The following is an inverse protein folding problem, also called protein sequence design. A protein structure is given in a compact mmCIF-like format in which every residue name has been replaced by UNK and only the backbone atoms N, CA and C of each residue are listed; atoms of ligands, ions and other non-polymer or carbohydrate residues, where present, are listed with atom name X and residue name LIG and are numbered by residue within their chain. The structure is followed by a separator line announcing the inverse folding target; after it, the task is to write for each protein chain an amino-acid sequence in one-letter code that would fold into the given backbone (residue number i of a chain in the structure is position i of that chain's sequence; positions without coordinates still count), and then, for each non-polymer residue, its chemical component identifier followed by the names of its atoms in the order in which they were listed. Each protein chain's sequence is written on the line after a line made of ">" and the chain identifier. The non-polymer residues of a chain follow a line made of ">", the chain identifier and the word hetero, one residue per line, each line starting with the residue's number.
data_IF_361192847294
#
_entry.id   IF_361192847294
#
_cell.length_a   1.000
_cell.length_b   1.000
_cell.length_c   1.000
_cell.angle_alpha   90.00
_cell.angle_beta   90.00
_cell.angle_gamma   90.00
#
_symmetry.space_group_name_H-M   'P 1'
#
loop_
_entity.id
_entity.type
_entity.pdbx_description
1 polymer ?
#
# COMPACT_ATOMS: atom_id res chain seq x y z
N UNK A 1 21.86 53.62 57.50
CA UNK A 1 21.98 53.89 56.29
C UNK A 1 22.04 52.49 55.63
N UNK A 2 21.16 51.59 55.66
CA UNK A 2 20.48 51.35 53.99
C UNK A 2 21.72 51.08 52.62
N UNK A 3 21.66 50.02 52.60
CA UNK A 3 20.63 49.53 51.54
C UNK A 3 21.40 47.76 51.31
N UNK A 4 20.78 46.35 51.77
CA UNK A 4 20.74 45.30 51.43
C UNK A 4 20.08 45.35 49.62
N UNK A 5 20.66 44.96 48.75
CA UNK A 5 20.26 44.93 47.40
C UNK A 5 20.19 43.69 46.98
N UNK A 6 18.46 43.13 47.15
CA UNK A 6 17.78 42.07 47.27
C UNK A 6 17.83 42.27 45.52
N UNK A 7 18.94 41.01 44.69
CA UNK A 7 18.95 41.12 43.43
C UNK A 7 18.19 39.83 43.30
N UNK A 8 16.67 40.20 42.67
CA UNK A 8 15.39 39.44 42.30
C UNK A 8 15.90 37.99 41.63
N UNK A 9 15.87 36.86 41.97
CA UNK A 9 16.03 35.94 41.10
C UNK A 9 14.88 35.86 40.40
N UNK A 10 15.61 36.59 38.94
CA UNK A 10 14.00 36.21 38.06
C UNK A 10 14.05 35.03 37.53
N UNK A 11 12.80 33.93 38.43
CA UNK A 11 12.55 32.64 37.74
C UNK A 11 12.61 33.02 36.26
N UNK A 12 12.94 31.50 35.84
CA UNK A 12 13.10 31.25 34.50
C UNK A 12 11.73 31.62 33.73
N UNK A 13 11.56 32.13 33.08
CA UNK A 13 10.16 32.17 32.51
C UNK A 13 9.31 30.75 32.39
N UNK A 14 8.54 30.17 33.10
CA UNK A 14 7.49 29.46 33.02
C UNK A 14 6.63 28.91 32.06
N UNK A 15 7.13 27.31 31.31
CA UNK A 15 6.47 27.10 30.35
C UNK A 15 4.97 26.89 30.50
N UNK A 16 3.68 27.00 30.56
CA UNK A 16 2.42 27.80 30.06
C UNK A 16 1.69 26.74 29.39
N UNK A 17 0.43 26.41 29.57
CA UNK A 17 -0.37 25.80 28.95
C UNK A 17 -0.83 26.45 27.46
N UNK A 18 -0.52 28.09 27.73
CA UNK A 18 -0.97 29.10 26.61
C UNK A 18 0.20 29.36 25.65
N UNK A 19 1.42 28.96 25.91
CA UNK A 19 2.63 28.32 25.66
C UNK A 19 2.62 27.38 24.80
N UNK A 20 2.06 26.16 24.95
CA UNK A 20 1.96 24.83 24.48
C UNK A 20 0.91 24.88 23.48
N UNK A 21 -0.93 25.99 23.53
CA UNK A 21 -1.70 25.80 22.56
C UNK A 21 -0.73 26.78 21.51
N UNK A 22 0.19 27.69 21.82
CA UNK A 22 0.65 28.57 20.32
C UNK A 22 1.72 27.66 19.72
N UNK A 23 2.15 27.31 19.99
CA UNK A 23 3.54 25.93 19.69
C UNK A 23 3.18 24.61 19.07
N UNK A 24 1.50 24.02 19.04
CA UNK A 24 0.91 23.46 18.78
C UNK A 24 0.45 23.57 17.62
N UNK A 25 -0.53 25.07 17.92
CA UNK A 25 -1.14 25.43 16.87
C UNK A 25 -0.30 26.14 15.51
N UNK A 26 1.23 26.36 15.74
CA UNK A 26 2.09 26.66 14.87
C UNK A 26 2.88 25.02 14.23
N UNK A 27 2.85 24.35 15.25
CA UNK A 27 2.67 23.23 14.37
C UNK A 27 2.12 22.33 13.64
N UNK A 28 0.96 22.49 13.84
CA UNK A 28 0.08 21.99 13.13
C UNK A 28 -0.05 22.76 11.37
N UNK A 29 -0.34 24.13 12.14
CA UNK A 29 -0.08 24.95 10.77
C UNK A 29 0.79 25.05 9.74
N UNK A 30 2.21 24.64 10.43
CA UNK A 30 3.87 24.25 9.97
C UNK A 30 3.32 22.91 9.09
N UNK A 31 3.08 21.61 9.42
CA UNK A 31 2.40 20.41 8.61
C UNK A 31 1.46 21.05 7.21
N UNK A 32 0.49 21.54 7.61
CA UNK A 32 -0.39 21.81 6.73
C UNK A 32 0.27 22.34 5.33
N UNK A 33 1.44 23.32 5.93
CA UNK A 33 1.73 23.96 4.93
C UNK A 33 3.56 23.45 4.18
N UNK A 34 3.87 22.18 4.40
CA UNK A 34 5.05 21.10 4.59
C UNK A 34 6.31 21.83 5.32
N UNK A 35 6.78 22.24 6.39
CA UNK A 35 7.70 22.53 7.10
C UNK A 35 7.53 21.55 7.88
N UNK A 36 7.58 20.51 7.52
CA UNK A 36 7.84 19.63 9.15
C UNK A 36 9.57 20.31 10.01
N UNK A 37 10.39 21.10 9.30
CA UNK A 37 11.06 21.76 10.18
C UNK A 37 10.46 22.00 10.99
N UNK A 38 9.96 23.42 10.85
CA UNK A 38 9.26 24.13 12.42
C UNK A 38 8.11 23.42 13.00
N UNK A 39 7.51 22.26 12.50
CA UNK A 39 6.65 21.80 13.01
C UNK A 39 7.39 20.55 13.83
N UNK A 40 8.61 19.78 13.83
CA UNK A 40 9.23 19.11 14.62
C UNK A 40 10.05 20.29 15.67
N UNK A 41 10.23 21.31 15.52
CA UNK A 41 10.63 22.14 16.43
C UNK A 41 9.79 22.31 17.57
N UNK A 42 8.45 22.94 16.96
CA UNK A 42 7.54 22.96 17.91
C UNK A 42 7.24 21.74 18.60
N UNK A 43 6.95 20.73 17.61
CA UNK A 43 7.00 19.35 18.52
C UNK A 43 7.95 19.24 19.91
N UNK A 44 8.84 19.32 19.32
CA UNK A 44 9.91 18.78 20.63
C UNK A 44 9.99 20.67 21.67
N UNK A 45 9.62 21.17 21.65
CA UNK A 45 9.97 22.25 22.77
C UNK A 45 8.45 21.91 23.57
N UNK A 46 7.14 21.65 23.03
CA UNK A 46 6.17 21.55 23.50
C UNK A 46 6.33 20.09 24.65
N UNK A 47 7.21 19.15 24.04
CA UNK A 47 6.77 17.85 24.88
C UNK A 47 8.33 18.03 25.42
N UNK A 48 9.40 18.85 25.64
CA UNK A 48 10.48 18.93 26.52
C UNK A 48 10.02 19.76 28.07
N UNK A 49 8.60 20.33 27.71
CA UNK A 49 8.44 21.14 29.06
C UNK A 49 7.04 20.05 29.38
N UNK A 50 6.20 19.62 29.14
CA UNK A 50 5.37 18.78 29.00
C UNK A 50 5.11 17.50 28.44
N UNK A 51 6.05 16.41 28.96
CA UNK A 51 6.03 15.19 28.20
C UNK A 51 5.07 14.34 27.71
N UNK A 52 3.83 14.17 28.75
CA UNK A 52 2.86 13.97 28.43
C UNK A 52 1.15 14.64 27.78
N UNK A 53 1.51 15.81 27.02
CA UNK A 53 1.04 16.81 26.49
C UNK A 53 0.05 15.63 25.51
N UNK A 54 -1.20 15.07 24.83
CA UNK A 54 -1.31 14.91 24.28
C UNK A 54 -1.18 14.89 22.60
N UNK A 55 -1.77 16.22 22.81
CA UNK A 55 -1.57 16.92 21.00
C UNK A 55 -0.64 17.27 20.91
N UNK A 56 0.56 17.02 21.58
CA UNK A 56 2.24 17.16 21.32
C UNK A 56 2.79 15.75 20.43
N UNK A 57 2.38 14.53 21.34
CA UNK A 57 2.18 13.39 20.70
C UNK A 57 1.72 13.22 19.47
N UNK A 58 0.52 13.69 19.55
CA UNK A 58 0.21 13.67 17.94
C UNK A 58 0.44 14.09 16.65
N UNK A 59 0.79 15.50 17.16
CA UNK A 59 1.48 16.36 15.99
C UNK A 59 3.02 15.51 16.06
N UNK A 60 3.59 15.01 16.69
CA UNK A 60 4.83 13.94 16.60
C UNK A 60 4.34 12.91 15.25
N UNK A 61 3.37 12.35 15.63
CA UNK A 61 2.70 11.20 14.76
C UNK A 61 2.33 11.29 13.26
N UNK A 62 1.78 12.60 13.35
CA UNK A 62 1.35 13.08 11.78
C UNK A 62 3.03 13.33 10.84
N UNK A 63 3.91 13.97 11.66
CA UNK A 63 4.87 14.62 11.36
C UNK A 63 5.58 13.30 10.50
N UNK A 64 5.85 12.37 11.54
CA UNK A 64 6.29 11.15 11.32
C UNK A 64 5.85 10.06 10.32
N UNK A 65 4.40 10.56 9.80
CA UNK A 65 3.85 10.16 8.83
C UNK A 65 4.10 10.73 7.76
N UNK A 66 4.33 12.29 7.48
CA UNK A 66 4.48 12.96 6.07
C UNK A 66 6.53 12.64 5.97
N UNK A 67 6.87 12.41 6.93
CA UNK A 67 8.52 12.12 6.62
C UNK A 67 8.79 10.11 6.36
N UNK A 68 7.20 9.33 6.48
CA UNK A 68 7.34 7.86 6.52
C UNK A 68 8.66 7.43 7.29
N UNK A 69 8.59 7.85 8.85
CA UNK A 69 9.03 7.55 9.58
C UNK A 69 8.06 6.44 10.17
N UNK A 70 8.35 5.14 9.92
CA UNK A 70 6.82 4.47 10.45
C UNK A 70 6.97 3.94 11.79
N UNK A 71 8.13 3.20 12.45
CA UNK A 71 8.11 3.13 13.89
C UNK A 71 8.29 4.32 14.75
N UNK A 72 8.58 5.69 14.38
CA UNK A 72 7.96 7.09 15.42
C UNK A 72 7.07 7.31 15.22
N UNK A 73 5.84 6.64 14.02
CA UNK A 73 5.15 7.42 14.29
C UNK A 73 3.96 6.46 14.58
N UNK A 74 4.10 5.11 14.92
CA UNK A 74 3.73 4.35 15.43
C UNK A 74 3.54 4.29 16.89
N UNK A 75 5.09 4.82 17.21
CA UNK A 75 5.29 5.16 18.91
C UNK A 75 4.33 6.37 19.58
N UNK A 76 4.28 7.50 18.46
CA UNK A 76 3.67 8.18 18.93
C UNK A 76 2.29 8.51 19.20
N UNK A 77 1.63 7.84 18.12
CA UNK A 77 -0.06 7.73 18.27
C UNK A 77 -0.49 6.02 19.47
N UNK A 78 0.78 4.96 19.51
CA UNK A 78 0.09 4.62 20.62
C UNK A 78 0.37 5.23 21.94
N UNK A 79 1.42 6.26 22.12
CA UNK A 79 1.67 6.93 22.87
C UNK A 79 0.20 7.82 23.53
N UNK A 80 -0.52 8.05 22.35
CA UNK A 80 -1.32 9.51 22.27
C UNK A 80 -2.90 8.47 22.79
N UNK A 81 -2.59 7.23 22.40
CA UNK A 81 -4.01 6.33 22.97
C UNK A 81 -4.01 5.71 24.36
N UNK A 82 -2.60 5.67 24.72
CA UNK A 82 -2.01 5.07 26.50
C UNK A 82 -2.49 6.42 27.07
N UNK A 83 -2.47 7.64 26.43
CA UNK A 83 -2.35 8.33 27.48
C UNK A 83 -3.95 9.31 27.19
N UNK A 84 -5.00 8.84 26.25
CA UNK A 84 -6.24 9.25 25.85
C UNK A 84 -6.67 8.21 25.16
N UNK A 85 -7.22 7.27 25.75
CA UNK A 85 -7.81 6.39 25.14
C UNK A 85 -9.69 6.70 24.32
N UNK A 86 -9.74 7.77 24.38
CA UNK A 86 -11.36 7.99 23.94
C UNK A 86 -10.91 8.39 22.77
N UNK A 87 -9.67 8.73 22.06
CA UNK A 87 -8.88 9.67 20.66
C UNK A 87 -9.12 8.59 19.42
N UNK A 88 -10.49 8.85 19.15
CA UNK A 88 -10.50 8.29 17.59
C UNK A 88 -9.49 8.69 16.69
N UNK A 89 -9.58 10.06 16.49
CA UNK A 89 -8.67 10.15 15.40
C UNK A 89 -6.96 9.70 15.27
N UNK A 90 -6.68 9.44 16.78
CA UNK A 90 -5.06 8.71 17.26
C UNK A 90 -5.27 7.11 16.73
N UNK A 91 -6.58 6.81 17.13
CA UNK A 91 -6.76 5.42 16.72
C UNK A 91 -6.86 5.28 15.34
N UNK A 92 -7.54 6.05 14.55
CA UNK A 92 -7.46 6.31 13.22
C UNK A 92 -6.17 5.96 12.39
N UNK A 93 -5.63 7.03 13.01
CA UNK A 93 -4.30 7.10 12.01
C UNK A 93 -3.11 6.38 12.63
N UNK A 94 -3.51 5.67 13.72
CA UNK A 94 -2.54 4.20 14.23
C UNK A 94 -3.03 3.04 13.28
N UNK A 95 -3.99 3.01 12.98
CA UNK A 95 -4.61 1.83 12.20
C UNK A 95 -3.93 1.92 10.88
N UNK A 96 -4.11 3.31 10.27
CA UNK A 96 -3.27 3.60 9.15
C UNK A 96 -1.71 3.31 8.98
N UNK A 97 -0.77 3.91 10.37
CA UNK A 97 0.46 3.53 10.37
C UNK A 97 0.65 2.26 10.69
N UNK A 98 -0.32 1.22 11.28
CA UNK A 98 -0.71 -0.55 11.64
C UNK A 98 -0.13 -0.63 9.96
N UNK A 99 -1.44 -0.67 9.25
CA UNK A 99 -0.98 -0.95 7.94
C UNK A 99 0.08 -0.65 6.82
N UNK A 100 0.80 0.29 6.90
CA UNK A 100 1.78 0.85 6.46
C UNK A 100 2.92 -0.09 7.05
N UNK A 101 3.11 -0.51 8.38
CA UNK A 101 3.81 -1.11 8.61
C UNK A 101 3.62 -2.75 8.49
N UNK A 102 2.80 -2.78 7.96
CA UNK A 102 2.19 -4.42 7.51
C UNK A 102 1.58 -5.28 8.73
N UNK A 103 1.15 -4.16 9.37
CA UNK A 103 0.52 -5.14 11.22
C UNK A 103 -1.02 -4.72 11.24
N UNK A 104 -1.20 -5.69 10.50
CA UNK A 104 -3.30 -5.82 9.94
C UNK A 104 -3.83 -6.67 11.38
N UNK A 105 -3.11 -7.27 12.37
CA UNK A 105 -4.12 -7.27 13.59
C UNK A 105 -4.00 -6.30 14.49
N UNK A 106 -3.20 -5.81 14.43
CA UNK A 106 -2.91 -4.38 15.17
C UNK A 106 -4.04 -3.10 14.73
N UNK A 107 -3.84 -2.89 13.31
CA UNK A 107 -4.13 -1.86 12.22
C UNK A 107 -6.13 -2.12 12.69
N UNK A 108 -6.64 -3.69 12.65
CA UNK A 108 -7.93 -3.85 12.91
C UNK A 108 -8.49 -3.53 14.26
N UNK A 109 -7.68 -3.78 15.40
CA UNK A 109 -8.50 -3.41 16.77
C UNK A 109 -7.89 -1.89 16.57
N UNK A 110 -6.92 -1.18 16.13
CA UNK A 110 -7.11 0.65 15.91
C UNK A 110 -7.93 0.79 15.57
N UNK A 111 -9.10 0.34 14.21
CA UNK A 111 -9.88 0.64 13.67
C UNK A 111 -11.29 0.32 14.34
N UNK A 112 -11.25 -0.80 15.07
CA UNK A 112 -12.51 -0.99 15.55
C UNK A 112 -12.41 -0.06 17.26
N UNK A 113 -11.37 0.69 17.07
CA UNK A 113 -11.34 1.26 18.57
C UNK A 113 -11.35 3.06 18.00
N UNK A 114 -11.44 2.94 16.88
CA UNK A 114 -11.47 4.31 16.21
C UNK A 114 -12.83 4.72 15.87
N UNK A 115 -13.53 3.64 15.12
CA UNK A 115 -15.36 3.55 15.56
C UNK A 115 -15.88 3.64 16.50
N UNK A 116 -15.13 2.50 17.35
CA UNK A 116 -15.59 2.96 18.57
C UNK A 116 -15.99 3.99 19.45
N UNK A 117 -14.90 4.57 19.62
CA UNK A 117 -14.76 6.73 20.28
C UNK A 117 -15.91 7.12 19.60
N UNK A 118 -15.41 7.08 18.36
CA UNK A 118 -16.47 7.62 17.51
C UNK A 118 -15.87 9.29 17.46
N UNK A 119 -16.49 9.66 16.43
CA UNK A 119 -15.86 11.51 16.03
C UNK A 119 -16.69 12.16 14.97
N UNK A 120 -17.16 13.59 15.41
CA UNK A 120 -17.90 13.81 14.71
C UNK A 120 -17.49 14.39 13.21
N UNK A 121 -15.46 14.73 13.53
CA UNK A 121 -14.84 15.01 12.35
C UNK A 121 -14.77 14.63 11.10
N UNK A 122 -15.03 15.09 10.13
CA UNK A 122 -14.87 14.93 8.38
C UNK A 122 -13.60 13.96 8.37
N UNK A 123 -12.47 14.63 8.99
CA UNK A 123 -11.03 14.31 8.61
C UNK A 123 -10.82 12.60 9.04
N UNK A 124 -11.29 12.59 10.14
CA UNK A 124 -11.54 11.32 11.00
C UNK A 124 -12.45 10.17 10.34
N UNK A 125 -13.27 10.82 9.79
CA UNK A 125 -14.12 9.94 8.59
C UNK A 125 -13.38 9.30 7.64
N UNK A 126 -12.86 10.32 7.14
CA UNK A 126 -12.10 9.68 5.80
C UNK A 126 -10.77 8.84 6.02
N UNK A 127 -9.73 8.98 7.20
CA UNK A 127 -9.17 8.37 7.56
C UNK A 127 -9.66 7.43 7.72
N UNK A 128 -10.88 6.92 8.80
CA UNK A 128 -11.02 5.40 8.62
C UNK A 128 -11.42 4.42 7.45
N UNK A 129 -12.02 5.47 6.43
CA UNK A 129 -12.28 5.22 5.51
C UNK A 129 -11.22 4.55 4.23
N UNK A 130 -10.16 5.26 4.30
CA UNK A 130 -8.86 5.24 3.91
C UNK A 130 -8.09 4.20 4.59
N UNK A 131 -8.46 3.44 5.99
CA UNK A 131 -8.19 1.84 6.54
C UNK A 131 -8.99 0.64 6.40
N UNK A 132 -10.37 0.97 5.78
CA UNK A 132 -11.07 0.09 5.30
C UNK A 132 -10.88 -0.11 3.98
N UNK A 133 -10.40 1.00 3.30
CA UNK A 133 -10.08 0.61 1.54
C UNK A 133 -8.87 -0.46 1.41
N UNK A 134 -7.70 0.21 2.00
CA UNK A 134 -6.62 -0.44 2.05
C UNK A 134 -6.45 -1.74 2.87
N UNK A 135 -7.64 -2.05 3.77
CA UNK A 135 -7.78 -3.74 4.06
C UNK A 135 -9.06 -4.53 3.33
N UNK A 136 -9.39 -3.83 2.06
CA UNK A 136 -10.00 -4.33 0.89
C UNK A 136 -11.39 -4.02 1.13
N UNK A 137 -11.68 -3.92 2.41
CA UNK A 137 -13.49 -3.25 2.74
C UNK A 137 -13.84 -2.16 1.95
N UNK A 138 -14.20 -2.13 0.63
CA UNK A 138 -14.37 -0.74 -0.20
C UNK A 138 -16.00 -0.62 0.00
N UNK A 139 -17.50 -1.78 0.40
CA UNK A 139 -18.18 -1.15 1.20
C UNK A 139 -18.25 -0.36 2.37
N UNK A 140 -17.57 -0.41 2.89
CA UNK A 140 -17.28 0.10 4.20
C UNK A 140 -16.56 1.52 4.21
N UNK A 141 -15.55 1.32 3.26
CA UNK A 141 -14.83 3.17 3.00
C UNK A 141 -15.93 3.35 2.29
N UNK A 142 -16.47 3.14 1.66
CA UNK A 142 -17.58 4.11 0.60
C UNK A 142 -18.59 4.68 1.70
N UNK A 143 -18.99 3.77 2.75
CA UNK A 143 -20.08 4.26 3.66
C UNK A 143 -19.35 5.74 4.70
N UNK A 144 -18.18 5.04 5.16
CA UNK A 144 -17.22 6.52 5.93
C UNK A 144 -16.84 7.42 5.27
N UNK A 145 -16.10 7.33 3.51
CA UNK A 145 -16.28 8.41 2.86
C UNK A 145 -17.33 9.48 2.99
N UNK A 146 -19.14 8.82 3.03
CA UNK A 146 -19.84 9.20 2.10
C UNK A 146 -20.08 9.99 3.49
N UNK A 147 -19.53 10.04 4.74
CA UNK A 147 -20.09 10.27 6.27
C UNK A 147 -19.26 11.55 5.92
N UNK A 148 -17.89 11.17 5.87
CA UNK A 148 -17.06 12.60 5.38
C UNK A 148 -17.72 13.84 4.56
N UNK A 149 -17.92 13.21 3.87
CA UNK A 149 -18.80 14.38 2.17
C UNK A 149 -19.77 14.63 2.90
N UNK A 150 -20.73 14.23 3.51
CA UNK A 150 -21.91 14.71 3.98
C UNK A 150 -22.12 16.21 4.99
N UNK A 151 -20.49 15.91 5.56
CA UNK A 151 -19.93 17.51 6.24
C UNK A 151 -18.95 18.37 5.85
N UNK A 152 -18.46 17.86 4.88
CA UNK A 152 -17.10 18.83 4.25
C UNK A 152 -17.47 18.74 2.73
N UNK A 153 -17.09 19.56 2.20
CA UNK A 153 -16.90 19.87 0.44
C UNK A 153 -15.51 19.85 0.20
N UNK A 154 -14.66 18.78 0.95
CA UNK A 154 -13.16 19.03 0.45
C UNK A 154 -12.95 17.78 -0.97
N UNK A 155 -12.37 18.41 -1.76
CA UNK A 155 -12.31 17.46 -2.88
C UNK A 155 -11.66 16.40 -2.84
N UNK A 156 -10.57 16.11 -1.68
CA UNK A 156 -10.29 14.66 -1.12
C UNK A 156 -10.84 14.03 -0.80
N UNK A 157 -11.70 13.95 -0.16
CA UNK A 157 -12.78 13.37 0.17
C UNK A 157 -13.45 13.05 -0.42
N UNK A 158 -14.30 13.77 -1.53
CA UNK A 158 -14.86 13.62 -3.16
C UNK A 158 -14.32 12.30 -3.34
N UNK A 159 -13.02 12.75 -4.00
CA UNK A 159 -12.35 11.73 -4.60
C UNK A 159 -11.40 9.66 -4.37
N UNK A 160 -11.38 10.46 -3.07
CA UNK A 160 -11.53 8.95 -2.22
C UNK A 160 -12.94 8.34 -2.06
N UNK A 161 -13.86 8.77 -2.01
CA UNK A 161 -15.27 8.29 -2.51
C UNK A 161 -15.63 7.93 -4.07
N UNK A 162 -14.74 8.42 -4.70
CA UNK A 162 -14.93 8.43 -6.14
C UNK A 162 -14.09 6.94 -6.26
N UNK A 163 -12.84 6.84 -5.99
CA UNK A 163 -12.55 5.77 -5.97
C UNK A 163 -12.87 4.56 -5.51
N UNK A 164 -13.64 4.38 -4.22
CA UNK A 164 -14.33 3.64 -3.44
C UNK A 164 -15.30 2.80 -4.35
N UNK A 165 -16.08 3.88 -5.39
CA UNK A 165 -17.44 3.40 -6.21
C UNK A 165 -16.59 3.02 -7.36
N UNK A 166 -15.32 2.86 -7.61
CA UNK A 166 -14.82 2.13 -8.85
C UNK A 166 -14.28 0.79 -8.71
N UNK A 167 -13.96 0.52 -7.30
CA UNK A 167 -13.54 -0.74 -6.55
C UNK A 167 -15.13 -1.57 -6.86
N UNK A 168 -16.35 -0.24 -5.99
CA UNK A 168 -17.61 -1.19 -5.94
C UNK A 168 -18.01 -2.13 -7.61
N UNK A 169 -17.93 -1.34 -8.63
CA UNK A 169 -18.60 -1.38 -9.80
C UNK A 169 -19.18 -0.40 -10.40
N UNK A 170 -19.84 1.14 -9.74
CA UNK A 170 -20.33 1.66 -9.39
C UNK A 170 -20.10 2.72 -10.51
N UNK A 171 -19.57 2.58 -11.76
CA UNK A 171 -19.23 3.12 -12.34
C UNK A 171 -20.27 4.73 -12.75
N UNK A 172 -21.23 5.08 -12.79
CA UNK A 172 -21.97 5.91 -13.29
C UNK A 172 -21.77 6.48 -12.20
N UNK A 173 -21.78 6.42 -10.74
CA UNK A 173 -21.76 7.21 -9.58
C UNK A 173 -20.42 7.31 -9.44
N UNK A 174 -19.34 6.61 -10.17
CA UNK A 174 -17.45 6.90 -10.17
C UNK A 174 -17.51 8.14 -10.55
N UNK A 175 -18.37 8.41 -11.67
CA UNK A 175 -18.18 9.45 -13.15
C UNK A 175 -18.88 10.70 -12.18
N UNK A 176 -20.19 10.81 -11.73
CA UNK A 176 -20.55 11.70 -11.28
C UNK A 176 -19.50 12.58 -10.19
N UNK A 177 -18.55 11.82 -9.01
CA UNK A 177 -18.24 12.07 -8.22
C UNK A 177 -16.93 12.62 -8.67
N UNK A 178 -16.34 12.23 -9.71
CA UNK A 178 -15.35 12.38 -10.52
C UNK A 178 -15.09 13.65 -10.88
N UNK A 179 -16.52 14.38 -11.79
CA UNK A 179 -16.47 15.47 -12.42
C UNK A 179 -16.93 16.51 -11.22
N UNK A 180 -17.57 16.05 -10.04
CA UNK A 180 -17.75 17.08 -9.22
C UNK A 180 -16.10 17.50 -8.37
N UNK A 181 -15.15 16.54 -8.60
CA UNK A 181 -13.94 16.81 -8.18
C UNK A 181 -13.43 17.70 -9.19
N UNK A 182 -13.38 17.07 -10.08
CA UNK A 182 -12.98 18.41 -11.67
C UNK A 182 -13.18 19.88 -11.16
N UNK A 183 -14.45 19.92 -11.32
CA UNK A 183 -15.66 20.78 -10.65
C UNK A 183 -14.71 21.68 -9.62
N UNK A 184 -13.88 21.48 -8.76
CA UNK A 184 -12.90 21.81 -7.28
C UNK A 184 -11.68 22.13 -8.15
N UNK A 185 -11.16 21.44 -8.83
CA UNK A 185 -9.51 20.84 -8.62
C UNK A 185 -9.58 20.79 -10.57
N UNK A 186 -10.28 21.64 -11.19
CA UNK A 186 -9.81 21.12 -12.69
C UNK A 186 -8.38 21.04 -13.33
N UNK A 187 -7.07 20.80 -12.49
CA UNK A 187 -6.04 20.40 -12.76
C UNK A 187 -5.62 18.84 -12.02
N UNK A 188 -6.58 18.39 -11.67
CA UNK A 188 -6.67 16.78 -10.57
C UNK A 188 -5.95 15.62 -11.71
N UNK A 189 -4.69 15.31 -11.57
CA UNK A 189 -4.23 14.98 -12.11
C UNK A 189 -5.16 13.01 -12.27
N UNK A 190 -4.86 12.87 -10.98
CA UNK A 190 -5.03 11.97 -10.55
C UNK A 190 -6.96 11.31 -11.20
N UNK A 191 -7.91 12.26 -10.40
CA UNK A 191 -8.76 12.32 -11.02
C UNK A 191 -9.47 12.24 -12.41
N UNK A 192 -8.59 13.16 -13.74
CA UNK A 192 -8.58 12.89 -14.55
C UNK A 192 -8.33 12.02 -15.36
N UNK A 193 -7.02 11.04 -14.80
CA UNK A 193 -6.36 9.48 -15.23
C UNK A 193 -7.53 8.13 -15.00
N UNK A 194 -8.41 8.50 -13.50
CA UNK A 194 -9.37 7.51 -13.13
C UNK A 194 -10.39 7.68 -14.14
N UNK A 195 -11.12 9.22 -14.24
CA UNK A 195 -12.10 9.29 -15.18
C UNK A 195 -12.03 8.38 -16.96
N UNK A 196 -10.78 8.63 -16.97
CA UNK A 196 -10.60 8.05 -18.79
C UNK A 196 -10.41 6.65 -18.25
N UNK A 197 -9.93 6.22 -17.62
CA UNK A 197 -10.55 4.39 -17.16
C UNK A 197 -12.05 4.13 -17.04
N UNK A 198 -12.88 4.91 -16.63
CA UNK A 198 -14.20 4.39 -16.53
C UNK A 198 -14.66 3.77 -17.56
N UNK A 199 -14.88 4.60 -18.87
CA UNK A 199 -15.49 4.04 -20.05
C UNK A 199 -14.49 4.17 -20.90
N UNK A 200 -15.12 3.59 -22.36
CA UNK A 200 -14.29 4.11 -23.50
C UNK A 200 -14.35 5.35 -24.12
N UNK A 201 -13.08 6.06 -24.32
CA UNK A 201 -13.44 7.22 -25.40
C UNK A 201 -13.72 7.35 -26.61
N UNK A 202 -14.61 7.95 -27.09
CA UNK A 202 -15.46 7.98 -28.52
C UNK A 202 -14.89 9.11 -28.78
N UNK A 203 -14.53 10.26 -28.59
CA UNK A 203 -13.91 11.65 -29.53
C UNK A 203 -12.67 12.03 -28.75
N UNK A 204 -12.60 13.13 -28.82
CA UNK A 204 -11.08 13.58 -28.94
C UNK A 204 -11.31 14.71 -27.77
N UNK A 205 -12.44 15.09 -26.98
CA UNK A 205 -12.77 16.02 -26.24
C UNK A 205 -11.41 16.07 -24.88
N UNK A 206 -12.03 14.57 -23.79
CA UNK A 206 -11.34 15.16 -22.80
C UNK A 206 -9.41 15.08 -23.09
N UNK A 207 -9.31 14.30 -24.47
CA UNK A 207 -7.76 14.18 -24.99
C UNK A 207 -6.89 15.51 -25.33
N UNK A 208 -7.92 16.77 -25.30
CA UNK A 208 -7.45 18.12 -25.87
C UNK A 208 -7.46 18.39 -24.14
N UNK A 209 -8.49 18.04 -23.24
CA UNK A 209 -8.20 18.83 -22.24
C UNK A 209 -6.68 18.10 -21.35
N UNK A 210 -6.73 16.98 -21.68
CA UNK A 210 -4.90 16.02 -20.87
C UNK A 210 -4.20 17.01 -21.84
N UNK A 211 -4.09 17.18 -23.44
CA UNK A 211 -2.89 17.82 -23.60
C UNK A 211 -2.46 18.88 -23.36
N UNK A 212 -3.06 19.99 -22.88
CA UNK A 212 -3.63 21.01 -22.11
C UNK A 212 -2.63 21.24 -20.70
N UNK A 213 -3.27 20.39 -20.15
CA UNK A 213 -2.74 20.17 -18.90
C UNK A 213 -1.49 19.94 -18.98
N UNK A 214 -1.19 19.16 -19.38
CA UNK A 214 0.18 18.43 -19.78
C UNK A 214 1.34 19.37 -19.80
N UNK A 215 0.60 20.84 -21.13
CA UNK A 215 1.69 21.65 -21.31
C UNK A 215 1.57 22.79 -19.98
N UNK A 216 1.28 22.65 -19.29
CA UNK A 216 1.27 23.59 -17.80
C UNK A 216 1.82 22.66 -16.82
N UNK A 217 2.11 21.31 -16.82
CA UNK A 217 2.11 20.71 -16.02
C UNK A 217 3.86 20.70 -15.61
N UNK A 218 4.50 20.57 -14.78
CA UNK A 218 5.83 20.34 -14.11
C UNK A 218 6.28 18.50 -14.61
N UNK A 219 6.70 18.38 -15.62
CA UNK A 219 7.32 16.98 -16.00
C UNK A 219 8.05 16.34 -14.85
N UNK A 220 8.73 17.03 -13.62
CA UNK A 220 9.55 16.58 -13.11
C UNK A 220 8.50 15.95 -11.80
N UNK A 221 7.15 16.48 -11.77
CA UNK A 221 6.45 16.06 -10.60
C UNK A 221 5.77 14.40 -11.03
N UNK A 222 5.45 13.60 -10.36
CA UNK A 222 4.91 12.33 -10.08
C UNK A 222 3.55 12.11 -10.44
N UNK A 223 3.08 13.61 -10.31
CA UNK A 223 1.30 13.77 -10.89
C UNK A 223 0.98 13.66 -12.09
N UNK A 224 2.59 14.05 -12.78
CA UNK A 224 2.51 14.47 -14.35
C UNK A 224 1.71 12.92 -15.35
N UNK A 225 3.16 12.05 -14.35
CA UNK A 225 2.42 10.49 -15.07
C UNK A 225 1.01 10.20 -15.20
N UNK A 226 0.17 10.74 -14.15
CA UNK A 226 -1.79 10.29 -14.48
C UNK A 226 -1.94 10.59 -15.74
N UNK A 227 -1.66 12.18 -15.81
CA UNK A 227 -2.37 12.33 -16.86
C UNK A 227 -1.52 11.81 -18.13
N UNK A 228 -0.23 11.47 -18.42
CA UNK A 228 0.11 10.76 -19.33
C UNK A 228 -0.89 9.09 -19.58
N UNK A 229 -0.63 8.81 -18.64
CA UNK A 229 -1.42 7.12 -18.77
C UNK A 229 -3.15 7.36 -19.08
N UNK A 230 -3.76 8.55 -18.74
CA UNK A 230 -4.93 9.20 -18.98
C UNK A 230 -5.15 9.40 -20.72
N UNK A 231 -4.02 10.19 -20.96
CA UNK A 231 -3.61 10.41 -22.56
C UNK A 231 -3.72 9.10 -23.53
N UNK A 232 -2.52 8.24 -22.82
CA UNK A 232 -2.42 7.08 -23.72
C UNK A 232 -3.89 6.02 -23.84
N UNK A 233 -4.57 6.04 -22.71
CA UNK A 233 -5.82 5.26 -22.66
C UNK A 233 -6.71 5.65 -23.59
N UNK A 234 -7.14 6.84 -23.54
CA UNK A 234 -7.75 7.14 -24.61
C UNK A 234 -7.48 7.62 -26.25
N UNK A 235 -6.35 7.63 -26.46
CA UNK A 235 -5.50 7.05 -27.76
C UNK A 235 -5.32 6.13 -27.73
N UNK A 236 -5.53 5.01 -27.33
CA UNK A 236 -5.61 3.73 -27.02
C UNK A 236 -7.20 3.19 -28.10
N UNK A 237 -7.79 3.56 -26.76
CA UNK A 237 -9.30 3.69 -27.53
C UNK A 237 -9.66 3.74 -28.59
N UNK A 238 -9.60 5.24 -29.00
CA UNK A 238 -9.28 5.43 -30.50
C UNK A 238 -9.06 4.79 -31.43
N UNK A 239 -7.87 3.92 -31.18
CA UNK A 239 -7.08 2.92 -31.84
C UNK A 239 -5.48 3.89 -32.82
N UNK A 240 -5.62 5.01 -32.21
CA UNK A 240 -4.41 6.17 -32.19
C UNK A 240 -2.73 5.40 -31.83
N UNK A 241 -2.45 4.32 -32.27
CA UNK A 241 -1.50 3.17 -31.56
C UNK A 241 -0.36 3.92 -31.30
N UNK A 242 0.32 4.68 -32.40
CA UNK A 242 1.73 5.11 -32.32
C UNK A 242 1.57 6.95 -30.78
N UNK A 243 1.07 7.22 -31.14
CA UNK A 243 -0.21 8.22 -29.94
C UNK A 243 0.14 7.61 -28.68
N UNK A 244 -0.41 7.07 -28.35
CA UNK A 244 -1.12 6.02 -27.54
C UNK A 244 0.31 5.57 -26.76
N UNK A 245 1.66 4.96 -27.67
CA UNK A 245 2.46 4.39 -27.57
C UNK A 245 3.60 5.46 -26.78
N UNK A 246 3.66 6.14 -27.43
CA UNK A 246 4.71 7.74 -27.10
C UNK A 246 3.62 8.52 -25.69
N UNK A 247 2.78 8.69 -25.42
CA UNK A 247 2.33 8.98 -23.98
C UNK A 247 2.16 7.42 -22.89
N UNK A 248 2.38 6.27 -23.03
CA UNK A 248 2.75 5.70 -22.38
C UNK A 248 4.74 5.77 -21.74
N UNK A 249 5.40 5.85 -22.77
CA UNK A 249 6.19 6.04 -22.40
C UNK A 249 6.64 7.44 -21.96
N UNK A 250 6.32 8.19 -21.88
CA UNK A 250 6.09 9.65 -21.70
C UNK A 250 5.71 9.74 -19.82
N UNK A 251 4.81 8.99 -19.38
CA UNK A 251 4.70 8.45 -18.32
C UNK A 251 4.97 7.65 -17.52
N UNK A 252 5.56 6.58 -18.26
CA UNK A 252 6.61 5.55 -17.48
C UNK A 252 8.21 6.43 -17.48
N UNK A 253 8.43 7.68 -18.15
CA UNK A 253 9.79 7.71 -17.72
C UNK A 253 9.54 8.89 -16.29
N UNK A 254 8.16 9.68 -16.49
CA UNK A 254 8.18 10.62 -14.91
C UNK A 254 7.98 9.41 -14.10
N UNK A 255 7.17 8.22 -14.33
CA UNK A 255 7.42 7.22 -13.02
C UNK A 255 8.85 6.70 -12.65
N UNK A 256 9.55 6.29 -13.45
CA UNK A 256 10.71 5.83 -13.69
C UNK A 256 11.47 6.55 -12.52
N UNK A 257 11.58 7.82 -13.29
CA UNK A 257 12.44 9.23 -12.45
C UNK A 257 12.11 9.41 -11.15
N UNK A 258 10.73 8.95 -10.67
CA UNK A 258 10.46 9.44 -9.14
C UNK A 258 10.40 7.86 -8.49
N UNK A 259 10.46 6.59 -8.58
CA UNK A 259 10.75 5.68 -7.81
C UNK A 259 12.16 4.99 -7.81
N UNK A 260 12.50 4.93 -6.64
CA UNK A 260 13.75 4.30 -6.29
C UNK A 260 14.04 2.49 -6.36
N UNK A 261 14.04 2.18 -7.82
CA UNK A 261 14.38 0.51 -8.50
C UNK A 261 15.56 0.76 -8.31
N UNK A 262 16.43 -0.52 -6.92
CA UNK A 262 17.67 -0.54 -7.67
C UNK A 262 17.49 -2.70 -8.11
N UNK A 263 18.00 -2.24 -9.52
CA UNK A 263 18.16 -3.35 -10.06
C UNK A 263 19.24 -4.31 -9.60
N UNK A 264 20.64 -4.04 -9.02
CA UNK A 264 21.62 -5.14 -8.59
C UNK A 264 20.98 -5.48 -7.25
N UNK A 265 20.41 -5.05 -6.40
CA UNK A 265 19.87 -5.64 -5.36
C UNK A 265 18.37 -6.25 -5.69
N UNK A 266 18.14 -6.22 -6.75
CA UNK A 266 17.05 -7.45 -7.23
C UNK A 266 17.76 -8.67 -7.87
N UNK A 267 18.86 -8.47 -8.62
CA UNK A 267 19.98 -9.49 -9.46
C UNK A 267 20.46 -10.15 -8.34
N UNK A 268 20.60 -9.68 -7.33
CA UNK A 268 21.58 -10.51 -6.05
C UNK A 268 20.46 -11.22 -5.76
N UNK A 269 19.41 -10.80 -5.01
CA UNK A 269 18.25 -11.59 -4.56
C UNK A 269 18.01 -12.69 -5.44
N UNK A 270 17.56 -12.62 -6.57
CA UNK A 270 17.19 -13.96 -7.13
C UNK A 270 17.55 -14.22 -7.40
N UNK A 271 18.93 -14.63 -7.52
CA UNK A 271 20.23 -15.30 -7.48
C UNK A 271 20.33 -16.38 -6.37
N UNK A 272 20.23 -15.24 -4.95
CA UNK A 272 20.45 -15.66 -3.36
C UNK A 272 18.60 -16.68 -3.25
N UNK A 273 18.15 -16.70 -4.00
CA UNK A 273 16.45 -17.82 -3.98
C UNK A 273 17.04 -18.77 -4.87
N UNK A 274 17.47 -18.90 -5.72
CA UNK A 274 17.71 -19.98 -6.44
C UNK A 274 19.08 -20.86 -5.73
N UNK A 275 20.00 -20.21 -5.25
CA UNK A 275 20.69 -20.93 -4.17
C UNK A 275 20.97 -21.42 -3.09
N UNK A 276 19.71 -20.83 -2.18
CA UNK A 276 19.41 -21.28 -0.94
C UNK A 276 18.00 -22.36 -1.21
N UNK A 277 17.21 -21.77 -2.08
CA UNK A 277 15.44 -22.40 -2.15
C UNK A 277 15.66 -23.85 -3.00
N UNK A 278 16.29 -24.65 -2.60
CA UNK A 278 16.47 -25.90 -3.32
C UNK A 278 15.79 -27.15 -3.34
N UNK A 279 15.78 -28.04 -4.15
CA UNK A 279 15.38 -29.58 -3.31
C UNK A 279 15.58 -29.88 -2.68
N UNK A 280 17.04 -29.87 -2.06
CA UNK A 280 17.75 -30.28 -0.82
C UNK A 280 17.09 -29.70 0.34
N UNK A 281 16.90 -28.62 -0.07
CA UNK A 281 16.74 -27.34 1.19
C UNK A 281 15.24 -27.76 1.20
N UNK A 282 14.16 -28.12 0.65
CA UNK A 282 13.04 -28.41 1.01
C UNK A 282 13.10 -29.71 1.74
N UNK A 283 14.04 -30.68 1.08
CA UNK A 283 13.63 -31.83 1.39
C UNK A 283 13.88 -31.87 3.12
N UNK A 284 14.91 -31.12 3.62
CA UNK A 284 15.07 -30.78 4.91
C UNK A 284 14.25 -29.51 5.61
N UNK A 285 13.60 -29.18 5.13
CA UNK A 285 12.87 -27.97 5.85
C UNK A 285 11.95 -28.29 7.32
N UNK A 286 11.85 -29.64 7.19
CA UNK A 286 11.10 -30.12 8.60
C UNK A 286 9.69 -29.88 8.19
N UNK A 287 8.89 -30.66 8.66
CA UNK A 287 7.58 -30.35 9.12
C UNK A 287 6.71 -29.10 8.93
N UNK A 288 5.89 -28.47 7.88
CA UNK A 288 4.76 -27.85 7.52
C UNK A 288 3.77 -27.96 8.76
N UNK A 289 2.44 -27.12 8.75
CA UNK A 289 1.08 -26.98 8.87
C UNK A 289 0.50 -27.86 8.16
N UNK A 290 -0.35 -29.02 8.87
CA UNK A 290 -1.22 -29.65 8.38
C UNK A 290 -2.54 -28.93 7.66
N UNK A 291 -2.49 -27.95 7.00
CA UNK A 291 -3.77 -27.42 6.26
C UNK A 291 -3.70 -27.76 4.75
N UNK A 292 -5.42 -28.58 4.07
CA UNK A 292 -4.97 -28.61 2.84
C UNK A 292 -5.85 -27.57 2.46
N UNK A 293 -6.48 -26.48 3.02
CA UNK A 293 -7.10 -25.46 2.95
C UNK A 293 -6.66 -24.67 1.46
N UNK A 294 -5.20 -24.42 1.62
CA UNK A 294 -5.19 -22.98 0.99
C UNK A 294 -4.45 -23.55 -0.39
N UNK A 295 -4.92 -22.53 -1.61
CA UNK A 295 -4.80 -22.47 -3.10
C UNK A 295 -4.05 -20.91 -3.58
N UNK A 296 -2.74 -21.20 -3.42
CA UNK A 296 -1.92 -19.88 -3.81
C UNK A 296 -2.18 -20.03 -5.77
N UNK A 297 -2.48 -18.58 -6.03
CA UNK A 297 -2.05 -18.47 -7.46
C UNK A 297 -1.01 -17.21 -7.87
N UNK A 298 -0.03 -17.21 -8.37
CA UNK A 298 1.49 -16.97 -8.10
C UNK A 298 1.35 -16.69 -9.60
N UNK A 299 1.73 -15.96 -10.00
CA UNK A 299 2.59 -15.32 -11.68
C UNK A 299 3.02 -14.16 -11.53
N UNK A 300 3.76 -13.85 -12.83
CA UNK A 300 3.99 -11.68 -12.88
C UNK A 300 2.35 -11.21 -12.66
N UNK A 301 2.29 -9.75 -12.59
CA UNK A 301 0.92 -9.24 -13.28
C UNK A 301 0.53 -9.60 -14.08
N UNK A 302 -0.61 -8.86 -14.14
CA UNK A 302 -1.40 -9.25 -16.13
C UNK A 302 -0.99 -10.47 -16.34
N UNK A 303 -0.78 -11.55 -15.75
CA UNK A 303 -0.95 -12.95 -16.76
C UNK A 303 -2.22 -13.74 -16.91
N UNK A 304 -3.27 -13.36 -16.03
CA UNK A 304 -4.74 -13.59 -16.02
C UNK A 304 -5.06 -14.26 -14.58
N UNK A 305 -3.54 -14.26 -13.74
CA UNK A 305 -4.35 -14.85 -12.27
C UNK A 305 -5.81 -14.69 -12.10
N UNK A 306 -6.17 -13.37 -11.92
CA UNK A 306 -7.81 -12.47 -11.65
C UNK A 306 -8.93 -13.63 -12.26
N UNK A 307 -8.24 -14.41 -13.87
CA UNK A 307 -9.29 -14.84 -14.41
C UNK A 307 -9.56 -16.32 -13.64
N UNK A 308 -8.29 -16.99 -13.45
CA UNK A 308 -8.01 -18.45 -12.73
C UNK A 308 -8.69 -18.35 -11.52
N UNK A 309 -8.71 -17.25 -10.63
CA UNK A 309 -8.96 -17.02 -9.39
C UNK A 309 -10.51 -16.72 -9.65
N UNK A 310 -11.34 -16.47 -10.51
CA UNK A 310 -12.68 -16.88 -10.74
C UNK A 310 -13.26 -18.10 -11.00
N UNK A 311 -12.13 -18.36 -12.19
CA UNK A 311 -12.63 -20.44 -12.53
C UNK A 311 -13.11 -21.05 -11.28
N UNK A 312 -11.94 -20.64 -10.42
CA UNK A 312 -11.62 -21.77 -9.23
C UNK A 312 -12.64 -21.17 -8.22
N UNK A 313 -13.18 -20.15 -7.84
CA UNK A 313 -14.09 -20.02 -7.42
C UNK A 313 -15.48 -19.61 -7.67
N UNK A 314 -15.31 -19.58 -9.03
CA UNK A 314 -17.12 -20.68 -9.24
C UNK A 314 -17.30 -21.55 -8.64
N UNK A 315 -16.26 -22.70 -8.02
CA UNK A 315 -17.11 -23.45 -7.14
C UNK A 315 -18.04 -23.11 -5.80
N UNK A 316 -18.30 -23.83 -5.38
CA UNK A 316 -19.40 -23.08 -4.10
C UNK A 316 -18.51 -23.91 -2.66
N UNK A 317 -17.30 -24.45 -3.18
CA UNK A 317 -16.71 -25.05 -1.68
C UNK A 317 -15.27 -23.83 -1.89
N UNK A 318 -15.12 -23.05 -2.06
CA UNK A 318 -14.26 -22.30 -2.63
C UNK A 318 -14.30 -20.92 -2.13
N UNK A 319 -13.52 -19.94 -1.68
CA UNK A 319 -13.63 -18.41 -1.67
C UNK A 319 -13.12 -18.18 -2.14
N UNK A 320 -12.53 -16.61 -2.58
CA UNK A 320 -11.68 -15.82 -2.47
C UNK A 320 -11.13 -15.22 -1.29
N UNK A 321 -10.04 -15.27 -1.12
CA UNK A 321 -9.53 -14.23 0.21
C UNK A 321 -8.81 -12.82 -0.68
N UNK A 322 -8.45 -12.86 -1.99
CA UNK A 322 -8.05 -12.11 -2.49
C UNK A 322 -6.38 -11.66 -2.75
N UNK A 323 -6.02 -10.89 -2.62
CA UNK A 323 -4.47 -10.55 -2.69
C UNK A 323 -4.31 -10.21 -1.24
N UNK A 324 -3.49 -11.44 -0.68
CA UNK A 324 -3.08 -11.41 0.35
C UNK A 324 -1.68 -11.24 0.80
N UNK A 325 -1.23 -10.34 1.43
CA UNK A 325 0.11 -10.15 1.90
C UNK A 325 0.66 -10.18 3.33
N UNK A 326 -0.12 -11.31 3.84
CA UNK A 326 -0.09 -12.35 5.17
C UNK A 326 0.68 -13.18 5.12
N UNK A 327 1.46 -14.04 3.59
CA UNK A 327 2.51 -15.11 3.78
C UNK A 327 3.56 -14.09 4.01
N UNK A 328 4.23 -12.93 3.11
CA UNK A 328 5.24 -12.39 3.42
C UNK A 328 5.55 -11.88 4.91
N UNK A 329 4.20 -11.07 5.41
CA UNK A 329 4.79 -11.00 6.95
C UNK A 329 4.51 -12.29 8.08
N UNK A 330 4.55 -13.50 7.50
CA UNK A 330 4.38 -14.47 8.31
C UNK A 330 6.31 -14.74 8.13
N UNK A 331 6.40 -14.74 7.10
CA UNK A 331 8.20 -14.61 6.68
C UNK A 331 8.83 -13.72 7.83
N UNK A 332 8.30 -12.58 7.79
CA UNK A 332 9.31 -11.56 8.31
C UNK A 332 9.11 -11.83 9.63
N UNK A 333 8.09 -11.85 10.20
CA UNK A 333 7.30 -11.98 11.84
C UNK A 333 8.11 -12.94 12.71
N UNK A 334 8.16 -14.22 11.68
CA UNK A 334 9.33 -15.45 12.35
C UNK A 334 10.76 -15.53 12.05
N UNK A 335 10.95 -15.01 10.78
CA UNK A 335 11.95 -14.30 10.63
C UNK A 335 13.28 -13.47 10.65
N UNK A 336 12.71 -12.68 11.63
CA UNK A 336 13.04 -11.75 12.62
C UNK A 336 14.09 -10.62 11.69
N UNK A 337 13.55 -10.94 10.37
CA UNK A 337 13.97 -9.38 9.15
C UNK A 337 13.23 -8.65 9.48
N UNK A 338 14.39 -7.41 9.40
CA UNK A 338 13.65 -5.90 9.45
C UNK A 338 12.81 -4.95 8.76
N UNK A 339 13.07 -5.40 7.51
CA UNK A 339 12.22 -5.23 5.93
C UNK A 339 10.64 -6.18 5.88
N UNK A 340 10.09 -5.77 5.15
CA UNK A 340 8.96 -6.64 4.44
C UNK A 340 9.34 -6.46 2.95
N UNK A 341 8.66 -8.43 2.63
CA UNK A 341 9.42 -8.35 1.53
C UNK A 341 10.69 -9.37 1.16
N UNK A 342 10.89 -10.09 0.32
CA UNK A 342 12.08 -10.80 -0.39
C UNK A 342 13.08 -9.94 -1.24
N UNK A 343 12.73 -8.42 -1.00
CA UNK A 343 13.27 -7.60 -1.96
C UNK A 343 15.03 -7.32 -1.83
N UNK A 344 16.03 -7.67 -0.33
CA UNK A 344 17.16 -8.10 -0.34
C UNK A 344 17.84 -9.70 -0.43
N UNK A 345 18.86 -9.70 -0.50
CA UNK A 345 19.23 -11.10 -0.40
C UNK A 345 19.39 -11.61 1.27
N UNK A 346 19.48 -10.22 2.13
CA UNK A 346 19.09 -11.05 3.69
C UNK A 346 18.14 -11.28 3.85
N UNK A 347 16.97 -10.70 3.58
CA UNK A 347 15.57 -11.29 3.79
C UNK A 347 15.09 -12.65 3.20
N UNK A 348 16.03 -12.96 2.24
CA UNK A 348 16.34 -14.51 1.27
C UNK A 348 16.54 -14.86 2.82
N UNK A 349 18.23 -15.11 2.66
CA UNK A 349 18.90 -15.44 3.96
C UNK A 349 18.17 -15.53 5.27
N UNK A 350 17.41 -14.64 5.67
CA UNK A 350 17.09 -14.67 7.24
C UNK A 350 15.28 -15.74 6.59
N UNK A 351 14.34 -15.60 5.94
CA UNK A 351 13.39 -16.62 5.35
C UNK A 351 13.56 -17.86 5.28
N UNK A 352 14.66 -18.31 4.79
CA UNK A 352 15.25 -20.03 4.97
C UNK A 352 15.49 -20.35 6.12
N UNK A 353 15.67 -19.75 6.81
CA UNK A 353 15.81 -19.89 8.21
C UNK A 353 14.53 -20.32 9.23
N UNK A 354 13.58 -19.56 8.65
CA UNK A 354 12.38 -19.92 10.17
C UNK A 354 11.76 -21.41 9.84
N UNK A 355 11.44 -21.76 11.46
CA UNK A 355 10.90 -22.91 11.11
C UNK A 355 9.29 -23.23 10.16
N UNK A 356 9.35 -23.81 9.42
CA UNK A 356 7.85 -24.26 8.64
C UNK A 356 6.98 -24.11 9.19
N UNK A 357 6.61 -25.33 10.40
CA UNK A 357 5.69 -24.85 11.32
C UNK A 357 5.03 -24.16 11.54
N UNK A 358 5.99 -23.21 12.14
CA UNK A 358 5.73 -21.83 13.34
C UNK A 358 5.03 -20.98 11.77
N UNK A 359 5.67 -21.27 10.48
CA UNK A 359 5.27 -19.99 9.76
C UNK A 359 3.88 -20.69 8.94
N UNK A 360 3.89 -21.42 9.07
CA UNK A 360 2.39 -22.14 8.10
C UNK A 360 1.14 -22.38 9.55
N UNK A 361 1.49 -22.65 10.67
CA UNK A 361 0.42 -21.76 11.55
C UNK A 361 0.68 -20.51 11.91
N UNK A 362 1.37 -19.56 11.95
CA UNK A 362 0.98 -18.07 12.05
C UNK A 362 0.85 -17.71 10.34
N UNK A 363 0.44 -18.32 9.18
CA UNK A 363 -0.31 -17.86 8.28
C UNK A 363 -1.43 -18.00 8.56
N UNK A 364 -2.35 -19.51 8.58
CA UNK A 364 -3.82 -19.87 9.16
C UNK A 364 -4.04 -18.94 10.17
N UNK A 365 -3.64 -18.75 11.15
CA UNK A 365 -3.81 -17.53 12.45
C UNK A 365 -4.43 -15.88 11.17
N UNK A 366 -3.13 -15.71 10.98
CA UNK A 366 -3.35 -14.40 10.56
C UNK A 366 -4.30 -14.13 9.05
N UNK A 367 -4.93 -15.22 8.70
CA UNK A 367 -5.66 -15.21 7.63
C UNK A 367 -7.26 -15.68 8.12
N UNK A 368 -7.59 -15.84 9.06
CA UNK A 368 -8.72 -16.35 9.75
C UNK A 368 -9.98 -15.53 9.31
N UNK A 369 -9.91 -13.97 10.04
CA UNK A 369 -10.64 -13.40 9.42
C UNK A 369 -11.08 -13.09 7.82
N UNK A 370 -9.96 -13.26 7.23
CA UNK A 370 -10.29 -12.76 5.30
C UNK A 370 -10.78 -14.17 4.68
N UNK A 371 -10.94 -15.51 5.75
CA UNK A 371 -11.73 -16.72 5.29
C UNK A 371 -13.25 -16.27 5.88
N UNK A 372 -13.59 -17.52 4.82
CA UNK A 372 -15.38 -17.79 4.80
C UNK A 372 -15.35 -19.07 5.62
N UNK A 373 -16.15 -19.95 6.29
CA UNK A 373 -16.84 -21.31 6.44
C UNK A 373 -16.05 -21.91 5.54
N UNK A 374 -16.21 -21.97 4.52
CA UNK A 374 -16.02 -22.53 3.24
C UNK A 374 -14.60 -23.62 3.57
N UNK A 375 -14.42 -25.26 2.69
CA UNK A 375 -13.48 -25.70 2.99
C UNK A 375 -11.93 -24.94 2.55
N UNK A 376 -12.00 -24.46 1.02
CA UNK A 376 -11.16 -23.81 0.73
C UNK A 376 -10.60 -22.69 0.41
N UNK A 377 -9.49 -22.20 0.20
CA UNK A 377 -9.67 -20.17 -0.16
C UNK A 377 -8.46 -20.13 -1.25
N UNK A 378 -8.60 -18.86 -1.78
CA UNK A 378 -7.74 -18.41 -3.13
C UNK A 378 -6.81 -17.45 -2.25
N UNK A 379 -5.85 -17.59 -2.02
CA UNK A 379 -4.93 -16.74 -1.90
C UNK A 379 -4.00 -16.24 -3.25
N UNK A 380 -4.67 -14.85 -3.95
CA UNK A 380 -4.28 -14.48 -5.20
C UNK A 380 -3.39 -13.47 -5.11
N UNK A 381 -2.07 -13.70 -4.96
CA UNK A 381 -1.26 -12.82 -5.06
C UNK A 381 0.00 -12.60 -5.74
N UNK A 382 0.10 -12.11 -6.54
CA UNK A 382 1.36 -12.41 -8.16
C UNK A 382 2.71 -12.81 -7.55
N UNK A 383 2.98 -11.99 -7.11
CA UNK A 383 4.17 -11.62 -6.07
C UNK A 383 4.57 -12.49 -5.09
N UNK A 384 3.87 -13.58 -4.33
CA UNK A 384 3.85 -14.88 -3.86
C UNK A 384 4.91 -15.88 -5.02
N UNK A 385 5.40 -15.75 -5.71
CA UNK A 385 5.96 -16.24 -6.96
C UNK A 385 7.45 -16.41 -6.05
N UNK A 386 7.74 -15.68 -5.60
CA UNK A 386 8.67 -15.25 -4.71
C UNK A 386 9.34 -16.13 -3.59
N UNK A 387 8.28 -16.42 -3.18
CA UNK A 387 8.06 -17.57 -1.82
C UNK A 387 7.29 -18.82 -2.03
N UNK A 388 7.46 -19.56 -3.31
CA UNK A 388 6.30 -20.71 -3.39
C UNK A 388 7.34 -22.32 -2.85
N UNK A 389 8.93 -21.85 -2.65
CA UNK A 389 9.45 -23.24 -1.88
C UNK A 389 9.19 -22.93 -0.33
N UNK A 390 9.34 -21.83 0.13
CA UNK A 390 8.69 -21.39 1.64
C UNK A 390 7.11 -22.08 1.85
N UNK A 391 5.94 -21.47 1.24
CA UNK A 391 5.18 -21.95 0.99
C UNK A 391 4.49 -23.48 0.76
N UNK A 392 5.47 -24.21 -0.20
CA UNK A 392 5.16 -25.67 -0.41
C UNK A 392 6.14 -25.95 1.57
N UNK A 393 7.12 -25.62 2.08
CA UNK A 393 7.55 -26.21 2.96
C UNK A 393 6.41 -25.94 4.37
N UNK A 394 6.02 -24.81 4.38
CA UNK A 394 4.94 -23.77 5.48
C UNK A 394 3.90 -24.94 5.35
N UNK A 395 3.26 -24.77 4.27
CA UNK A 395 1.92 -25.65 3.74
C UNK A 395 1.97 -27.16 2.82
N UNK A 396 2.65 -28.33 3.50
CA UNK A 396 2.85 -29.21 2.86
C UNK A 396 1.35 -29.92 2.03
N UNK A 397 0.55 -29.11 2.20
CA UNK A 397 -0.79 -29.81 1.24
C UNK A 397 -1.29 -28.33 0.65
N UNK A 398 -0.94 -27.65 0.63
CA UNK A 398 -1.56 -26.19 -0.20
C UNK A 398 -1.02 -26.56 -2.02
N UNK A 399 -2.05 -25.96 -2.46
CA UNK A 399 -1.90 -25.98 -4.01
C UNK A 399 -1.20 -24.70 -4.46
N UNK A 400 -0.48 -25.10 -5.13
CA UNK A 400 0.41 -24.08 -5.79
C UNK A 400 0.11 -24.00 -7.24
N UNK A 401 -0.78 -22.98 -7.76
CA UNK A 401 -0.83 -22.51 -9.31
C UNK A 401 -0.14 -21.08 -10.33
N UNK A 402 0.71 -21.52 -10.68
CA UNK A 402 1.72 -20.80 -11.43
C UNK A 402 1.03 -20.32 -12.63
N UNK A 403 0.57 -18.78 -13.28
CA UNK A 403 -0.20 -19.08 -14.00
C UNK A 403 0.46 -18.02 -14.85
N UNK A 404 0.86 -18.32 -16.34
CA UNK A 404 2.00 -17.67 -17.33
C UNK A 404 1.36 -16.90 -18.42
N UNK A 405 2.44 -16.30 -19.19
CA UNK A 405 1.41 -15.65 -20.69
C UNK A 405 2.28 -15.20 -21.28
N UNK A 406 1.89 -15.11 -22.51
CA UNK A 406 2.98 -15.13 -23.47
C UNK A 406 3.71 -13.72 -22.79
N UNK A 407 5.42 -13.43 -23.05
CA UNK A 407 5.66 -12.65 -22.38
C UNK A 407 5.68 -10.70 -23.04
N UNK A 408 5.06 -10.75 -24.19
CA UNK A 408 4.90 -9.69 -24.73
C UNK A 408 3.40 -9.15 -24.49
N UNK A 409 2.73 -9.78 -23.95
CA UNK A 409 1.81 -9.59 -23.06
C UNK A 409 1.37 -9.59 -22.15
N UNK A 410 1.82 -10.36 -21.15
CA UNK A 410 2.05 -10.17 -19.78
C UNK A 410 3.16 -8.68 -19.54
N UNK A 411 4.21 -8.31 -20.43
CA UNK A 411 5.09 -7.35 -19.63
C UNK A 411 4.27 -5.57 -20.39
N UNK A 412 3.90 -5.98 -21.99
CA UNK A 412 3.43 -4.68 -22.26
C UNK A 412 2.20 -4.19 -21.21
N UNK A 413 1.01 -5.12 -21.06
CA UNK A 413 -0.07 -5.14 -20.29
C UNK A 413 0.19 -4.66 -18.87
N UNK A 414 1.62 -5.51 -18.27
CA UNK A 414 2.15 -4.08 -16.90
C UNK A 414 2.43 -2.74 -17.13
N UNK A 415 3.32 -2.61 -18.25
CA UNK A 415 3.71 -1.47 -19.01
C UNK A 415 2.70 0.04 -19.00
N UNK A 416 1.58 -0.79 -19.21
CA UNK A 416 0.30 0.35 -19.58
C UNK A 416 -0.40 0.88 -18.36
N UNK A 417 0.40 -0.12 -16.93
CA UNK A 417 -0.93 -0.12 -15.90
C UNK A 417 0.47 0.68 -14.69
N UNK A 418 -0.14 1.83 -13.95
CA UNK A 418 0.34 2.09 -13.04
C UNK A 418 -0.45 1.43 -11.64
N UNK A 419 0.91 0.93 -11.21
CA UNK A 419 1.30 -0.01 -9.99
C UNK A 419 1.03 0.76 -8.51
N UNK A 420 0.69 2.05 -8.43
CA UNK A 420 1.24 2.47 -7.21
C UNK A 420 2.83 2.15 -6.92
N UNK A 421 2.95 1.71 -5.57
CA UNK A 421 4.42 1.33 -5.21
C UNK A 421 5.05 -0.23 -5.59
N UNK A 422 4.15 -0.97 -6.07
CA UNK A 422 4.17 -2.49 -6.08
C UNK A 422 5.10 -3.13 -7.11
N UNK A 423 5.71 -2.40 -8.45
CA UNK A 423 6.41 -3.35 -9.38
C UNK A 423 7.27 -2.30 -10.11
N UNK A 424 7.98 -1.75 -9.26
CA UNK A 424 8.87 -0.69 -10.07
C UNK A 424 9.77 -0.73 -11.11
N UNK A 425 10.05 -1.72 -11.50
CA UNK A 425 10.58 -2.35 -12.83
C UNK A 425 9.75 -2.37 -14.49
N UNK A 426 8.58 -1.60 -14.40
CA UNK A 426 7.48 -2.05 -15.06
C UNK A 426 7.54 -0.66 -15.71
N UNK A 427 7.97 0.56 -15.71
CA UNK A 427 8.30 1.79 -15.45
C UNK A 427 9.46 1.38 -16.79
N UNK A 428 10.24 1.00 -17.00
CA UNK A 428 11.48 1.06 -18.57
C UNK A 428 11.08 -0.59 -19.05
N UNK A 429 11.67 -0.50 -20.05
CA UNK A 429 10.90 -1.53 -20.80
C UNK A 429 12.03 -2.35 -21.24
N UNK A 430 13.47 -1.94 -20.63
CA UNK A 430 14.79 -2.84 -20.37
C UNK A 430 14.95 -3.30 -19.13
N UNK A 431 14.45 -2.76 -18.56
CA UNK A 431 14.31 -3.48 -17.23
C UNK A 431 13.06 -4.66 -16.75
N UNK A 432 12.25 -4.30 -17.24
CA UNK A 432 10.81 -5.37 -17.26
C UNK A 432 11.48 -6.46 -17.90
N UNK A 433 11.91 -6.02 -19.56
CA UNK A 433 12.36 -7.64 -19.88
C UNK A 433 13.39 -8.10 -19.13
N UNK A 434 14.56 -7.95 -18.35
CA UNK A 434 15.53 -8.44 -17.70
C UNK A 434 14.90 -8.71 -16.03
N UNK A 435 13.60 -8.18 -15.70
CA UNK A 435 13.20 -9.10 -14.99
C UNK A 435 12.12 -10.00 -15.28
N UNK A 436 12.01 -9.96 -16.22
CA UNK A 436 10.79 -11.03 -16.68
C UNK A 436 11.55 -12.15 -17.18
N UNK A 437 12.56 -11.95 -17.67
CA UNK A 437 13.81 -13.24 -18.11
C UNK A 437 14.45 -13.65 -16.52
N UNK A 438 14.89 -12.80 -15.56
CA UNK A 438 14.84 -13.62 -13.75
C UNK A 438 13.77 -14.39 -13.04
N UNK A 439 12.76 -13.81 -13.26
CA UNK A 439 11.53 -14.32 -13.59
C UNK A 439 11.24 -15.87 -13.81
N UNK A 440 11.47 -16.08 -15.27
CA UNK A 440 11.10 -17.15 -16.11
C UNK A 440 12.64 -18.29 -15.46
N UNK A 441 13.74 -17.88 -15.55
CA UNK A 441 14.68 -18.54 -14.63
C UNK A 441 14.18 -19.21 -13.49
N UNK A 442 13.82 -18.48 -12.56
CA UNK A 442 13.74 -18.55 -10.85
C UNK A 442 12.57 -19.62 -11.35
N UNK A 443 11.42 -19.33 -11.80
CA UNK A 443 9.99 -20.18 -12.27
C UNK A 443 10.50 -21.87 -12.58
N UNK A 444 11.91 -21.70 -13.72
CA UNK A 444 11.80 -22.98 -14.46
C UNK A 444 12.87 -23.70 -13.15
N UNK A 445 13.49 -23.18 -11.96
CA UNK A 445 14.16 -23.77 -10.61
C UNK A 445 13.17 -23.91 -9.95
N UNK A 446 12.21 -23.44 -9.70
CA UNK A 446 11.49 -23.98 -8.37
C UNK A 446 10.06 -25.11 -9.23
N UNK A 447 10.45 -25.59 -10.70
CA UNK A 447 9.24 -26.42 -11.14
C UNK A 447 9.96 -27.33 -10.69
N UNK A 448 11.40 -27.22 -10.62
CA UNK A 448 12.73 -28.51 -10.45
C UNK A 448 12.20 -28.96 -8.83
N UNK A 449 12.18 -27.68 -8.35
CA UNK A 449 12.34 -28.11 -6.71
C UNK A 449 10.97 -28.43 -6.31
N UNK A 450 9.71 -27.96 -6.97
CA UNK A 450 8.36 -28.15 -6.23
C UNK A 450 8.01 -29.76 -7.20
N UNK A 451 8.36 -30.06 -8.18
CA UNK A 451 7.46 -30.82 -9.16
C UNK A 451 5.80 -30.88 -9.46
N UNK A 452 5.25 -31.70 -8.98
CA UNK A 452 3.78 -31.93 -8.85
C UNK A 452 3.29 -31.07 -8.15
N UNK A 453 3.72 -30.43 -6.89
CA UNK A 453 2.99 -29.35 -6.19
C UNK A 453 3.21 -28.18 -7.01
N UNK A 454 3.32 -27.59 -7.80
CA UNK A 454 3.32 -26.66 -8.81
C UNK A 454 2.21 -27.26 -9.94
N UNK A 455 1.39 -26.39 -9.80
CA UNK A 455 0.32 -26.77 -11.44
C UNK A 455 0.64 -25.42 -12.49
N UNK A 456 1.02 -25.86 -13.32
CA UNK A 456 1.60 -24.79 -14.28
C UNK A 456 0.31 -24.53 -15.52
N UNK A 457 -0.58 -23.48 -15.49
CA UNK A 457 -1.43 -23.07 -16.29
C UNK A 457 -1.08 -21.48 -17.07
N UNK A 458 -1.01 -21.76 -18.58
CA UNK A 458 -0.72 -21.07 -19.49
C UNK A 458 -1.56 -20.18 -20.54
#
# INVERSE_FOLDING_TARGET
>A
MKNMQSGGNQGAPTFTDQHAAKYLKRGFDAILKGDLKDAGACANLVLKYMPKLVEGHFLVGLIAQETEDWPIARKAFATVVDLKEDHAAAWAQFARVLLKMANYNGADKALENAVKYSSDDPLVHNVIGTVYSLLGDQQAAFDWYNKACSKSDSPLFMLNKAKSLVFLGKIKQARTALEAVLDKLPKNAEAHWILSRLERATDQEHIDQLLSLIEEADAKRSSTAYLYYGLAKEYEDLEKWPEAFKAYKAGANIKRANVNYDEKSEIESFKTLEEILTKEWLENAGEGCDASSPIFIIGQPRTGTTLIERIITARDDVHSAGELQQFGRAVKSTGGARAIGMISSENVRAAAKVVPKILGDFYMDATQSLRSDLPYFVDKLPINFLYAPLIAAALPNAKIIHVTRDPMDACFASYKQLFADAYFYSYDQAEMARHHVRYRHLMSHYREVLGDRMIEVA
#
